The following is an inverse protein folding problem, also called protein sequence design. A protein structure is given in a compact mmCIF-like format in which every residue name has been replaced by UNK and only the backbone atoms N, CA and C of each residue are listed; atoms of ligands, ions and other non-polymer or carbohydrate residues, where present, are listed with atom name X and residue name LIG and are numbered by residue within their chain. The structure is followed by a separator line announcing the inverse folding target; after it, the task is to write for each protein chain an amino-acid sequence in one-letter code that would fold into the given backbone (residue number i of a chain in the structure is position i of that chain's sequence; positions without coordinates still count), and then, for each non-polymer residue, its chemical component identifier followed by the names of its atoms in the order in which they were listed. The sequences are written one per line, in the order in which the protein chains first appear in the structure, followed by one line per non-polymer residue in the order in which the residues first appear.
data_IF_803277374161
#
_entry.id   IF_803277374161
#
_cell.length_a   1.000
_cell.length_b   1.000
_cell.length_c   1.000
_cell.angle_alpha   90.00
_cell.angle_beta   90.00
_cell.angle_gamma   90.00
#
_symmetry.space_group_name_H-M   'P 1'
#
loop_
_entity.id
_entity.type
_entity.pdbx_description
1 polymer ?
#
# COMPACT_ATOMS: atom_id res chain seq x y z
N UNK A 1 25.15 -35.74 -11.40
CA UNK A 1 25.80 -34.24 -10.98
C UNK A 1 25.71 -33.71 -11.97
N UNK A 2 24.64 -33.30 -12.77
CA UNK A 2 24.20 -32.31 -13.46
C UNK A 2 22.66 -31.38 -13.00
N UNK A 3 22.34 -32.10 -12.07
CA UNK A 3 20.99 -31.70 -11.98
C UNK A 3 20.87 -30.58 -10.57
N UNK A 4 21.97 -30.97 -10.28
CA UNK A 4 22.40 -29.94 -8.90
C UNK A 4 22.98 -28.20 -9.23
N UNK A 5 23.30 -27.92 -10.81
CA UNK A 5 23.96 -26.85 -11.08
C UNK A 5 23.06 -25.99 -11.98
N UNK A 6 21.62 -26.45 -12.25
CA UNK A 6 20.39 -26.09 -12.66
C UNK A 6 19.82 -25.61 -11.72
N UNK A 7 19.23 -26.54 -10.52
CA UNK A 7 18.09 -25.84 -9.77
C UNK A 7 18.64 -24.66 -8.92
N UNK A 8 19.96 -24.43 -8.61
CA UNK A 8 20.72 -23.73 -7.88
C UNK A 8 20.94 -22.19 -9.07
N UNK A 9 21.25 -22.03 -10.48
CA UNK A 9 20.34 -21.28 -11.03
C UNK A 9 19.01 -20.58 -11.44
N UNK A 10 17.95 -21.82 -11.39
CA UNK A 10 16.79 -20.92 -11.17
C UNK A 10 16.38 -20.67 -9.66
N UNK A 11 16.63 -21.10 -8.53
CA UNK A 11 16.27 -20.51 -7.17
C UNK A 11 16.94 -18.96 -7.13
N UNK A 12 18.36 -19.09 -7.94
CA UNK A 12 19.08 -17.59 -7.65
C UNK A 12 18.37 -16.48 -8.98
N UNK A 13 17.62 -17.13 -9.65
CA UNK A 13 16.72 -16.18 -10.81
C UNK A 13 15.44 -15.64 -10.17
N UNK A 14 14.70 -16.81 -9.35
CA UNK A 14 13.71 -16.57 -9.08
C UNK A 14 13.86 -15.63 -7.70
N UNK A 15 14.76 -15.42 -6.78
CA UNK A 15 14.72 -14.81 -5.57
C UNK A 15 14.81 -13.24 -6.05
N UNK A 16 15.99 -13.14 -7.18
CA UNK A 16 16.10 -11.60 -7.38
C UNK A 16 14.87 -11.34 -8.31
N UNK A 17 14.09 -11.81 -8.67
CA UNK A 17 12.42 -11.73 -9.44
C UNK A 17 11.65 -11.56 -8.33
N UNK A 18 11.46 -12.09 -7.00
CA UNK A 18 10.77 -12.06 -6.07
C UNK A 18 11.32 -10.52 -5.59
N UNK A 19 12.40 -10.28 -5.27
CA UNK A 19 12.57 -9.28 -4.32
C UNK A 19 12.54 -8.00 -5.80
N UNK A 20 12.91 -7.99 -7.32
CA UNK A 20 12.67 -7.67 -7.89
C UNK A 20 11.12 -6.75 -8.05
N UNK A 21 10.74 -7.67 -8.56
CA UNK A 21 9.13 -7.47 -8.35
C UNK A 21 8.59 -6.86 -6.94
N UNK A 22 8.81 -7.38 -5.51
CA UNK A 22 8.69 -6.77 -4.60
C UNK A 22 8.94 -5.18 -4.32
N UNK A 23 10.03 -4.94 -4.55
CA UNK A 23 10.40 -3.44 -4.55
C UNK A 23 9.88 -2.56 -5.43
N UNK A 24 9.44 -3.29 -6.85
CA UNK A 24 8.80 -2.30 -7.77
C UNK A 24 7.27 -2.12 -7.58
N UNK A 25 6.28 -3.15 -6.62
CA UNK A 25 5.30 -2.70 -6.65
C UNK A 25 5.73 -1.61 -5.46
N UNK A 26 6.54 -1.68 -4.27
CA UNK A 26 6.60 -0.82 -3.13
C UNK A 26 6.44 0.29 -3.61
N UNK A 27 7.38 0.51 -5.10
CA UNK A 27 7.89 2.13 -5.45
C UNK A 27 6.54 2.53 -5.79
N UNK A 28 5.57 1.60 -6.35
CA UNK A 28 3.89 1.92 -7.00
C UNK A 28 3.36 2.22 -5.75
N UNK A 29 3.45 1.49 -4.64
CA UNK A 29 2.91 1.87 -3.33
C UNK A 29 2.66 3.24 -2.97
N UNK A 30 4.41 3.65 -2.39
CA UNK A 30 5.03 4.78 -2.28
C UNK A 30 4.10 5.83 -2.75
N UNK A 31 4.22 5.57 -4.11
CA UNK A 31 3.34 7.19 -4.88
C UNK A 31 2.27 7.00 -5.31
N UNK A 32 1.29 5.93 -5.08
CA UNK A 32 -0.52 6.01 -4.44
C UNK A 32 -0.66 6.58 -2.58
N UNK A 33 0.27 5.68 -2.23
CA UNK A 33 0.31 6.54 -0.43
C UNK A 33 0.36 7.94 -0.75
N UNK A 34 1.12 8.41 -1.23
CA UNK A 34 1.58 10.34 -1.31
C UNK A 34 0.34 10.66 -1.93
N UNK A 35 -0.35 10.18 -2.92
CA UNK A 35 -1.47 10.61 -3.40
C UNK A 35 -3.00 10.29 -2.70
N UNK A 36 -2.73 10.05 -1.40
CA UNK A 36 -3.31 9.97 -0.20
C UNK A 36 -4.14 8.51 -0.62
N UNK A 37 -3.81 7.80 -1.15
CA UNK A 37 -4.75 6.26 -1.37
C UNK A 37 -4.58 5.14 -0.47
N UNK A 38 -5.55 4.32 0.20
CA UNK A 38 -5.77 3.68 1.38
C UNK A 38 -5.01 2.13 0.87
N UNK A 39 -3.75 2.18 0.76
CA UNK A 39 -2.84 0.82 0.24
C UNK A 39 -2.79 -0.38 1.78
N UNK A 40 -3.14 -1.70 1.68
CA UNK A 40 -2.74 -2.34 2.95
C UNK A 40 -2.44 -3.53 2.56
N UNK A 41 -1.93 -4.09 1.59
CA UNK A 41 -0.70 -4.56 1.71
C UNK A 41 -0.59 -5.14 0.25
N UNK A 42 0.84 -5.94 0.23
CA UNK A 42 1.61 -6.19 -1.76
C UNK A 42 1.72 -7.55 -1.24
N UNK A 43 1.88 -8.12 -2.41
CA UNK A 43 2.09 -9.50 -2.62
C UNK A 43 2.72 -9.86 -3.59
N UNK A 44 4.27 -10.29 -3.83
CA UNK A 44 5.18 -10.28 -5.24
C UNK A 44 5.23 -11.99 -5.22
N UNK A 45 4.78 -12.93 -5.98
CA UNK A 45 4.96 -14.28 -6.47
C UNK A 45 5.78 -14.08 -7.60
N UNK A 46 6.55 -15.82 -7.64
CA UNK A 46 7.27 -16.23 -8.99
C UNK A 46 7.04 -17.34 -8.65
N UNK A 47 6.94 -18.24 -9.81
CA UNK A 47 6.21 -19.70 -10.09
C UNK A 47 7.59 -20.42 -8.91
N UNK A 48 7.23 -21.73 -8.39
CA UNK A 48 8.23 -22.36 -7.39
C UNK A 48 9.07 -23.71 -8.47
N UNK A 49 8.66 -23.21 -9.85
CA UNK A 49 9.26 -24.53 -10.55
C UNK A 49 9.41 -23.57 -12.11
N UNK A 50 10.34 -24.14 -12.70
CA UNK A 50 10.28 -23.92 -14.21
C UNK A 50 9.73 -24.06 -15.04
N UNK A 51 9.14 -25.71 -14.63
CA UNK A 51 7.78 -26.17 -15.67
C UNK A 51 6.53 -25.12 -14.61
N UNK A 52 6.29 -24.92 -13.91
CA UNK A 52 5.09 -24.28 -13.43
C UNK A 52 5.08 -22.77 -14.27
N UNK A 53 6.24 -22.30 -15.20
CA UNK A 53 5.98 -20.89 -15.47
C UNK A 53 4.92 -20.65 -16.55
N UNK A 54 4.40 -21.51 -17.45
CA UNK A 54 3.56 -21.70 -18.56
C UNK A 54 2.14 -21.53 -17.43
N UNK A 55 1.99 -21.66 -16.34
CA UNK A 55 0.54 -21.88 -15.80
C UNK A 55 1.15 -20.40 -14.77
N UNK A 56 1.89 -20.08 -14.53
CA UNK A 56 2.40 -19.26 -13.57
C UNK A 56 3.61 -18.44 -13.87
N UNK A 57 3.41 -17.42 -14.17
CA UNK A 57 5.11 -16.13 -14.19
C UNK A 57 5.36 -16.10 -12.92
N UNK A 58 5.36 -14.51 -13.26
CA UNK A 58 5.67 -13.53 -12.27
C UNK A 58 4.55 -12.56 -11.95
N UNK A 59 3.79 -12.52 -10.43
CA UNK A 59 3.26 -11.52 -10.50
C UNK A 59 3.68 -10.98 -9.41
N UNK A 60 2.08 -9.73 -8.63
CA UNK A 60 2.40 -9.04 -8.09
C UNK A 60 1.32 -8.01 -7.60
N UNK A 61 0.64 -8.21 -6.73
CA UNK A 61 -0.80 -7.02 -6.27
C UNK A 61 -0.68 -6.39 -5.37
N UNK A 62 -1.43 -5.20 -5.30
CA UNK A 62 -1.90 -4.00 -4.54
C UNK A 62 -3.15 -3.67 -4.52
N UNK A 63 -3.12 -4.32 -2.91
CA UNK A 63 -4.66 -4.27 -2.53
C UNK A 63 -5.00 -2.74 -1.30
N UNK A 64 -6.12 -2.50 -1.95
CA UNK A 64 -6.77 -1.41 -1.08
C UNK A 64 -7.30 -1.56 0.30
N UNK A 65 -7.65 -0.63 1.38
CA UNK A 65 -8.59 -0.92 2.29
C UNK A 65 -10.17 -1.17 1.69
N UNK A 66 -10.57 -2.47 2.17
CA UNK A 66 -12.04 -2.75 1.60
C UNK A 66 -13.11 -1.35 1.69
N UNK A 67 -13.36 -0.43 2.77
CA UNK A 67 -14.07 1.19 2.42
C UNK A 67 -13.83 1.44 0.79
N UNK A 68 -12.57 1.91 0.53
CA UNK A 68 -11.97 2.03 -1.15
C UNK A 68 -12.34 1.48 -1.96
N UNK A 69 -12.30 -0.12 -1.72
CA UNK A 69 -12.71 -0.73 -3.00
C UNK A 69 -13.91 -1.04 -2.90
N UNK A 70 -14.65 -0.80 -1.85
CA UNK A 70 -16.25 -0.93 -1.89
C UNK A 70 -16.94 0.63 -2.85
N UNK A 71 -16.06 1.60 -2.46
CA UNK A 71 -16.29 2.81 -2.85
C UNK A 71 -16.50 2.71 -4.90
N UNK A 72 -15.55 2.21 -5.42
CA UNK A 72 -15.43 1.97 -6.74
C UNK A 72 -15.89 0.59 -7.01
N UNK A 73 -16.74 -0.57 -6.58
CA UNK A 73 -16.82 -1.65 -7.69
C UNK A 73 -18.10 -2.16 -6.07
N UNK A 74 -18.14 -1.74 -5.43
CA UNK A 74 -19.79 -2.30 -3.94
C UNK A 74 -18.69 -3.35 -3.69
N UNK A 75 -19.02 -4.57 -3.46
CA UNK A 75 -19.43 -5.82 -2.76
C UNK A 75 -18.10 -6.26 -3.87
N UNK A 76 -17.89 -6.08 -4.47
CA UNK A 76 -16.71 -6.88 -5.54
C UNK A 76 -15.14 -6.74 -4.95
N UNK A 77 -14.70 -7.46 -4.81
CA UNK A 77 -13.18 -7.77 -4.64
C UNK A 77 -12.20 -6.51 -6.10
N UNK A 78 -11.21 -5.89 -5.59
CA UNK A 78 -10.35 -5.21 -6.42
C UNK A 78 -9.45 -4.55 -6.05
N UNK A 79 -8.29 -4.78 -6.81
CA UNK A 79 -6.68 -4.78 -6.36
C UNK A 79 -6.45 -4.23 -7.87
N UNK A 80 -4.67 -3.75 -7.81
CA UNK A 80 -4.19 -3.74 -8.57
C UNK A 80 -3.96 -4.94 -9.06
N UNK A 81 -2.92 -5.88 -9.94
CA UNK A 81 -2.88 -6.38 -10.36
C UNK A 81 -1.58 -6.39 -11.31
N UNK A 82 -0.44 -6.50 -11.37
CA UNK A 82 0.84 -6.76 -12.46
C UNK A 82 1.22 -8.10 -12.58
N UNK A 83 1.29 -8.44 -13.79
CA UNK A 83 1.54 -9.81 -14.36
C UNK A 83 2.69 -9.67 -15.48
N UNK A 84 3.31 -10.32 -15.15
CA UNK A 84 5.11 -10.39 -16.00
C UNK A 84 4.82 -10.57 -17.69
N UNK A 85 4.19 -10.70 -18.26
CA UNK A 85 4.04 -11.05 -19.58
C UNK A 85 2.92 -9.63 -19.73
N UNK A 86 2.54 -9.48 -19.04
CA UNK A 86 0.91 -8.32 -19.30
C UNK A 86 1.67 -6.94 -19.04
N UNK A 87 1.70 -6.39 -17.87
CA UNK A 87 2.01 -5.54 -17.07
C UNK A 87 1.16 -5.39 -16.29
N UNK A 88 0.35 -3.98 -15.79
CA UNK A 88 -0.60 -3.74 -14.73
C UNK A 88 -1.54 -3.75 -15.38
N UNK A 89 -2.99 -4.58 -14.32
CA UNK A 89 -3.96 -4.20 -14.91
C UNK A 89 -5.04 -4.04 -13.47
N UNK A 90 -6.23 -3.37 -13.29
CA UNK A 90 -7.40 -3.34 -12.33
C UNK A 90 -8.18 -4.30 -12.46
N UNK A 91 -7.65 -5.57 -11.63
CA UNK A 91 -8.58 -6.43 -11.44
C UNK A 91 -9.95 -6.20 -10.34
N UNK A 92 -11.34 -6.87 -10.77
CA UNK A 92 -12.07 -7.12 -10.23
C UNK A 92 -12.65 -8.46 -10.45
N UNK A 93 -13.17 -8.71 -9.03
CA UNK A 93 -13.77 -10.02 -8.81
C UNK A 93 -14.79 -10.14 -8.01
N UNK A 94 -16.03 -10.82 -9.05
CA UNK A 94 -17.47 -10.30 -8.41
C UNK A 94 -17.99 -12.09 -8.07
N UNK A 95 -18.34 -11.84 -6.47
CA UNK A 95 -18.36 -13.55 -6.06
C UNK A 95 -20.01 -13.13 -6.46
N UNK A 96 -20.77 -13.48 -7.26
CA UNK A 96 -22.04 -14.40 -7.26
C UNK A 96 -22.67 -15.05 -6.45
N UNK A 97 -23.57 -14.24 -5.08
CA UNK A 97 -24.75 -14.74 -4.41
C UNK A 97 -25.24 -16.78 -4.55
N UNK A 98 -24.33 -17.70 -4.83
CA UNK A 98 -25.09 -18.14 -5.34
C UNK A 98 -23.57 -19.56 -5.42
N UNK A 99 -23.98 -20.87 -7.04
CA UNK A 99 -23.18 -21.81 -6.82
C UNK A 99 -22.47 -21.27 -7.75
N UNK A 100 -22.27 -20.11 -8.24
CA UNK A 100 -21.91 -19.91 -9.53
C UNK A 100 -20.15 -19.61 -9.16
N UNK A 101 -19.50 -19.58 -10.36
CA UNK A 101 -17.87 -19.24 -10.53
C UNK A 101 -17.89 -18.10 -10.40
N UNK A 102 -16.91 -17.61 -9.61
CA UNK A 102 -16.56 -15.93 -9.57
C UNK A 102 -16.56 -14.96 -10.99
N UNK A 103 -17.28 -13.98 -11.32
CA UNK A 103 -16.59 -13.39 -12.32
C UNK A 103 -15.16 -12.81 -12.53
N UNK A 104 -14.85 -12.71 -13.07
CA UNK A 104 -13.11 -11.71 -13.14
C UNK A 104 -13.24 -10.98 -14.32
N UNK A 105 -12.63 -9.59 -14.06
CA UNK A 105 -12.73 -8.21 -14.83
C UNK A 105 -11.11 -7.76 -14.74
N UNK A 106 -10.83 -7.35 -15.78
CA UNK A 106 -9.53 -6.89 -16.29
C UNK A 106 -9.60 -5.21 -16.60
N UNK A 107 -8.86 -4.44 -16.46
CA UNK A 107 -8.71 -2.97 -17.15
C UNK A 107 -7.09 -2.70 -17.05
N UNK A 108 -6.48 -2.68 -18.46
CA UNK A 108 -5.08 -3.16 -18.76
C UNK A 108 -4.64 -1.45 -18.65
N UNK A 109 -2.96 -1.16 -18.13
CA UNK A 109 -2.83 0.01 -18.19
C UNK A 109 -2.42 0.43 -19.59
N UNK A 110 -1.77 -0.78 -20.64
CA UNK A 110 -1.32 -0.94 -21.95
C UNK A 110 0.04 0.26 -22.28
N UNK A 111 0.67 -0.17 -20.80
CA UNK A 111 2.17 0.69 -20.69
C UNK A 111 3.72 0.44 -20.58
N UNK A 112 2.98 -1.40 -21.27
CA UNK A 112 4.58 -2.54 -20.80
C UNK A 112 4.44 -2.60 -19.74
N UNK A 113 5.72 -3.60 -19.76
CA UNK A 113 5.99 -4.61 -18.58
C UNK A 113 5.98 -3.45 -17.36
N UNK A 114 6.75 -2.71 -17.11
CA UNK A 114 7.69 -1.80 -16.02
C UNK A 114 7.22 -0.39 -16.07
N UNK A 115 5.80 0.56 -16.49
CA UNK A 115 5.84 1.71 -16.49
C UNK A 115 6.39 2.04 -15.53
N UNK A 116 6.43 3.52 -15.30
CA UNK A 116 6.84 4.38 -13.71
C UNK A 116 5.66 4.50 -12.90
N UNK A 117 5.97 4.70 -11.35
CA UNK A 117 5.33 4.32 -10.69
C UNK A 117 3.98 6.03 -10.59
N UNK A 118 4.15 6.70 -11.14
CA UNK A 118 3.56 7.76 -11.93
C UNK A 118 2.44 7.80 -12.97
N UNK A 119 2.80 6.69 -13.49
CA UNK A 119 1.91 6.35 -14.72
C UNK A 119 0.75 5.23 -14.20
N UNK A 120 1.47 4.40 -13.51
CA UNK A 120 0.34 3.26 -12.78
C UNK A 120 -0.62 4.17 -11.46
N UNK A 121 -0.02 5.38 -10.91
CA UNK A 121 -0.82 6.24 -9.98
C UNK A 121 -2.47 6.71 -11.14
N UNK A 122 -1.62 7.70 -12.08
CA UNK A 122 -2.40 7.89 -13.13
C UNK A 122 -3.63 7.32 -13.78
N UNK A 123 -2.94 5.87 -14.04
CA UNK A 123 -4.22 4.68 -13.91
C UNK A 123 -4.96 4.71 -13.24
N UNK A 124 -4.36 4.52 -11.70
CA UNK A 124 -5.60 4.33 -10.57
C UNK A 124 -6.25 5.94 -10.47
N UNK A 125 -6.19 6.78 -10.81
CA UNK A 125 -7.16 8.26 -11.03
C UNK A 125 -7.82 7.89 -11.57
N UNK A 126 -7.41 7.27 -13.30
CA UNK A 126 -8.81 7.15 -13.98
C UNK A 126 -9.48 6.00 -13.53
N UNK A 127 -9.35 4.84 -13.07
CA UNK A 127 -9.71 4.09 -11.99
C UNK A 127 -11.23 4.74 -11.35
N UNK A 128 -10.55 5.33 -10.33
CA UNK A 128 -11.54 6.29 -9.52
C UNK A 128 -12.65 7.17 -10.40
N UNK A 129 -12.41 7.57 -11.12
CA UNK A 129 -13.21 8.30 -11.95
C UNK A 129 -14.62 7.36 -12.45
N UNK A 130 -13.74 6.41 -13.10
CA UNK A 130 -14.83 5.20 -13.85
C UNK A 130 -13.85 4.03 -14.15
N UNK A 131 -14.12 3.36 -13.18
CA UNK A 131 -13.82 1.80 -13.20
C UNK A 131 -13.98 0.88 -14.29
N UNK A 132 -14.99 1.30 -15.23
CA UNK A 132 -15.33 0.18 -16.03
C UNK A 132 -14.60 0.67 -17.59
N UNK A 133 -14.24 1.79 -17.77
CA UNK A 133 -13.70 2.48 -18.79
C UNK A 133 -12.42 2.77 -18.75
N UNK A 134 -11.71 2.81 -17.62
CA UNK A 134 -10.17 3.08 -17.47
C UNK A 134 -9.24 2.36 -18.06
N UNK A 135 -8.13 2.62 -18.69
CA UNK A 135 -7.65 1.88 -19.74
C UNK A 135 -8.35 0.85 -20.34
N UNK A 136 -7.55 -0.64 -20.85
CA UNK A 136 -8.16 -1.68 -22.07
C UNK A 136 -8.60 -2.55 -21.56
N UNK A 137 -10.03 -3.16 -22.46
CA UNK A 137 -10.54 -4.40 -21.99
C UNK A 137 -9.62 -5.59 -22.57
N UNK A 138 -8.48 -4.74 -23.47
CA UNK A 138 -7.73 -6.30 -24.32
C UNK A 138 -6.63 -6.53 -23.17
N UNK A 139 -5.94 -7.80 -23.07
CA UNK A 139 -5.08 -7.89 -22.22
C UNK A 139 -3.57 -7.80 -22.87
N UNK A 140 -2.79 -6.69 -22.86
CA UNK A 140 -1.54 -6.63 -24.19
C UNK A 140 -0.61 -8.17 -23.88
N UNK A 141 0.07 -8.24 -24.81
CA UNK A 141 0.86 -9.49 -24.66
C UNK A 141 2.55 -9.13 -25.05
N UNK A 142 3.41 -8.22 -23.78
CA UNK A 142 4.82 -7.67 -23.87
C UNK A 142 6.03 -8.91 -24.12
N UNK A 143 5.45 -9.99 -23.17
CA UNK A 143 6.44 -11.16 -23.13
C UNK A 143 5.81 -12.69 -23.13
N UNK A 144 5.99 -13.59 -23.96
CA UNK A 144 5.68 -15.04 -23.79
C UNK A 144 6.42 -15.31 -22.03
N UNK A 145 5.37 -16.39 -21.39
CA UNK A 145 5.38 -16.81 -20.23
C UNK A 145 7.49 -17.42 -20.01
N UNK A 146 7.82 -17.31 -18.85
CA UNK A 146 9.25 -18.19 -19.28
C UNK A 146 10.32 -17.86 -19.83
N UNK A 147 10.02 -16.84 -21.05
CA UNK A 147 11.09 -15.78 -21.66
C UNK A 147 11.68 -14.76 -21.09
N UNK A 148 12.53 -14.26 -21.28
CA UNK A 148 13.33 -13.13 -21.51
C UNK A 148 13.42 -12.78 -19.82
N UNK A 149 13.56 -13.88 -18.45
CA UNK A 149 13.45 -13.37 -17.35
C UNK A 149 14.95 -12.71 -17.01
N UNK A 150 15.89 -13.19 -16.99
CA UNK A 150 16.89 -12.38 -16.66
C UNK A 150 17.00 -10.92 -17.12
N UNK A 151 16.86 -10.43 -18.08
CA UNK A 151 15.93 -8.98 -18.85
C UNK A 151 15.38 -8.50 -17.66
N UNK A 152 13.82 -9.11 -17.81
CA UNK A 152 13.26 -8.69 -16.80
C UNK A 152 13.81 -8.12 -15.41
N UNK A 153 14.75 -9.38 -14.54
CA UNK A 153 15.53 -9.03 -13.48
C UNK A 153 16.14 -8.06 -13.63
N UNK A 154 17.08 -7.75 -14.40
CA UNK A 154 17.84 -6.74 -14.84
C UNK A 154 17.24 -5.40 -14.66
N UNK A 155 15.77 -5.25 -15.28
CA UNK A 155 14.79 -4.18 -15.18
C UNK A 155 14.35 -3.46 -14.00
N UNK A 156 14.20 -4.39 -13.13
CA UNK A 156 13.27 -4.24 -11.43
C UNK A 156 14.62 -3.35 -10.90
N UNK A 157 16.05 -3.02 -11.49
CA UNK A 157 16.81 -2.51 -10.54
C UNK A 157 17.22 -1.20 -10.65
N UNK A 158 16.35 -0.20 -11.67
CA UNK A 158 15.68 0.96 -11.80
C UNK A 158 14.71 1.45 -10.28
N UNK A 159 14.10 0.34 -9.98
CA UNK A 159 13.12 0.42 -8.80
C UNK A 159 14.06 -0.05 -7.33
N UNK A 160 14.95 -0.19 -7.55
CA UNK A 160 15.67 -0.34 -6.24
C UNK A 160 15.34 0.86 -5.73
N UNK A 161 15.75 0.43 -4.02
CA UNK A 161 15.51 1.35 -2.81
C UNK A 161 16.47 2.40 -2.69
N UNK A 162 16.35 3.64 -2.55
CA UNK A 162 17.51 4.72 -2.61
C UNK A 162 17.83 4.53 -1.09
N UNK A 163 19.25 5.54 -0.91
CA UNK A 163 20.13 5.84 0.09
C UNK A 163 19.05 6.07 1.13
N UNK A 164 18.08 6.91 1.26
CA UNK A 164 17.14 7.72 1.84
C UNK A 164 15.86 6.67 2.86
N UNK A 165 16.16 5.35 2.16
CA UNK A 165 15.08 3.74 2.79
C UNK A 165 16.42 3.55 4.13
N UNK A 166 15.93 2.68 5.14
CA UNK A 166 16.32 1.99 6.31
C UNK A 166 16.99 1.18 5.60
N UNK A 167 18.00 0.70 6.53
CA UNK A 167 18.84 -0.81 5.97
C UNK A 167 17.91 -1.90 5.33
N UNK A 168 16.83 -2.01 6.27
CA UNK A 168 15.70 -3.02 6.24
C UNK A 168 14.75 -3.15 5.10
N UNK A 169 14.16 -1.90 5.36
CA UNK A 169 13.69 -1.67 3.46
C UNK A 169 14.51 -1.69 2.15
N UNK A 170 15.96 -1.39 2.71
CA UNK A 170 16.90 -1.93 1.22
C UNK A 170 16.86 -3.34 0.84
N UNK A 171 17.37 -4.24 2.00
CA UNK A 171 16.79 -5.09 1.72
C UNK A 171 15.81 -6.40 1.35
N UNK A 172 14.24 -5.57 1.73
CA UNK A 172 13.37 -6.34 2.00
C UNK A 172 12.12 -5.62 1.68
N UNK A 173 11.12 -5.89 0.41
CA UNK A 173 10.40 -4.85 0.01
C UNK A 173 9.08 -4.68 1.04
N UNK A 174 8.83 -6.05 1.65
CA UNK A 174 7.91 -5.98 2.89
C UNK A 174 8.02 -4.43 3.65
N UNK A 175 9.17 -4.66 4.60
CA UNK A 175 10.02 -3.55 5.29
C UNK A 175 10.10 -2.09 4.48
N UNK A 176 10.15 -1.84 2.87
CA UNK A 176 9.98 -0.59 2.77
C UNK A 176 8.37 -0.34 2.46
N UNK A 177 7.67 -0.91 2.03
CA UNK A 177 6.05 -0.97 2.05
C UNK A 177 5.41 -0.12 3.01
N UNK A 178 5.94 -1.12 4.41
CA UNK A 178 5.54 -0.45 5.44
C UNK A 178 6.19 0.68 6.36
N UNK A 179 7.46 0.93 5.92
CA UNK A 179 8.14 2.40 6.12
C UNK A 179 7.29 3.37 5.64
N UNK A 180 6.76 3.02 4.18
CA UNK A 180 6.37 3.72 3.32
C UNK A 180 4.73 4.36 3.87
N UNK A 181 4.06 3.05 4.25
CA UNK A 181 2.98 3.19 4.62
C UNK A 181 2.32 4.11 5.94
N UNK A 182 3.40 3.66 6.94
CA UNK A 182 3.44 4.10 8.15
C UNK A 182 4.16 5.73 8.25
N UNK A 183 4.98 6.39 7.14
CA UNK A 183 5.54 7.35 6.42
C UNK A 183 4.24 8.76 6.39
N UNK A 184 3.52 7.48 5.46
CA UNK A 184 2.23 8.00 4.32
C UNK A 184 1.31 8.88 5.70
N UNK A 185 0.36 7.88 6.54
CA UNK A 185 -0.13 8.11 7.68
C UNK A 185 0.13 8.80 8.77
N UNK A 186 1.19 9.11 8.96
CA UNK A 186 1.74 9.96 10.19
C UNK A 186 1.46 11.12 9.30
N UNK A 187 1.86 11.40 8.08
CA UNK A 187 1.99 12.55 7.47
C UNK A 187 0.33 12.91 7.27
N UNK A 188 -0.78 12.00 7.01
CA UNK A 188 -1.76 12.36 6.94
C UNK A 188 -2.44 13.10 8.45
N UNK A 189 -2.36 12.00 9.49
CA UNK A 189 -2.68 12.32 10.86
C UNK A 189 -2.14 13.76 11.54
N UNK A 190 -0.73 14.27 11.31
CA UNK A 190 -0.20 15.35 11.57
C UNK A 190 -0.55 16.77 10.77
N UNK A 191 -1.19 16.89 9.31
CA UNK A 191 -1.86 17.53 8.42
C UNK A 191 -3.30 17.63 8.76
N UNK A 192 -4.21 16.46 9.01
CA UNK A 192 -5.27 16.71 9.73
C UNK A 192 -5.46 17.46 11.01
N UNK A 193 -4.23 17.13 12.34
CA UNK A 193 -4.38 17.89 13.03
C UNK A 193 -3.92 19.49 13.58
N UNK A 194 -2.89 19.55 12.15
CA UNK A 194 -2.51 20.54 12.18
C UNK A 194 -3.38 21.50 11.20
N UNK A 195 -4.79 21.21 10.87
CA UNK A 195 -5.46 22.11 9.30
C UNK A 195 -6.16 22.99 9.96
N UNK A 196 -5.81 23.73 11.12
CA UNK A 196 -6.55 24.76 11.92
C UNK A 196 -8.30 24.91 11.63
N UNK A 197 -8.96 24.00 11.00
CA UNK A 197 -10.23 23.20 11.16
C UNK A 197 -10.51 22.75 12.92
N UNK A 198 -10.55 23.54 13.74
CA UNK A 198 -10.80 23.38 15.17
C UNK A 198 -12.24 23.77 15.35
N UNK A 199 -13.05 23.39 14.62
CA UNK A 199 -14.49 23.43 15.14
C UNK A 199 -14.76 22.03 16.07
N UNK A 200 -15.13 22.80 17.26
CA UNK A 200 -15.57 21.59 18.14
C UNK A 200 -16.72 21.39 17.60
N UNK A 201 -16.83 19.46 17.63
CA UNK A 201 -17.93 18.97 17.02
C UNK A 201 -18.72 18.35 18.55
N UNK A 202 -20.06 18.26 18.86
CA UNK A 202 -20.66 17.92 19.74
C UNK A 202 -21.21 16.27 19.10
N UNK A 203 -20.52 15.41 19.46
CA UNK A 203 -20.57 14.05 18.83
C UNK A 203 -21.41 13.20 20.14
N UNK A 204 -22.58 12.78 20.18
CA UNK A 204 -23.25 12.08 20.73
C UNK A 204 -22.11 10.57 20.84
N UNK A 205 -21.32 10.11 21.57
CA UNK A 205 -20.97 8.91 22.14
C UNK A 205 -21.29 7.83 23.09
N UNK A 206 -21.59 7.20 22.74
CA UNK A 206 -21.55 5.94 24.26
C UNK A 206 -20.40 5.75 25.28
N UNK A 207 -20.40 5.23 26.08
CA UNK A 207 -19.00 5.01 27.07
C UNK A 207 -18.52 4.19 26.73
N UNK A 208 -19.22 2.95 26.02
CA UNK A 208 -18.66 1.66 25.62
C UNK A 208 -17.91 1.92 24.43
N UNK A 209 -18.53 3.04 23.33
CA UNK A 209 -17.89 3.09 21.82
C UNK A 209 -16.23 4.22 22.22
N UNK A 210 -16.61 4.89 22.93
CA UNK A 210 -15.33 5.90 23.90
C UNK A 210 -14.10 4.74 24.37
N UNK A 211 -14.89 4.09 24.70
CA UNK A 211 -13.91 2.65 25.40
C UNK A 211 -13.35 2.01 24.62
N UNK A 212 -14.06 1.61 23.79
CA UNK A 212 -13.44 0.37 22.19
C UNK A 212 -12.59 1.28 21.59
N UNK A 213 -12.68 2.76 21.07
CA UNK A 213 -12.11 3.66 20.47
C UNK A 213 -10.32 3.48 21.16
N UNK A 214 -10.36 3.66 22.29
CA UNK A 214 -9.47 3.85 23.60
C UNK A 214 -8.50 2.30 23.34
N UNK A 215 -9.07 1.58 23.41
CA UNK A 215 -8.57 0.16 23.39
C UNK A 215 -7.73 0.12 22.30
N UNK A 216 -8.18 0.38 20.73
CA UNK A 216 -7.69 0.58 19.53
C UNK A 216 -6.59 1.63 19.52
N UNK A 217 -6.95 2.26 20.13
CA UNK A 217 -5.61 3.75 19.93
C UNK A 217 -4.05 2.95 20.17
N UNK A 218 -4.87 1.94 21.84
CA UNK A 218 -3.80 1.60 22.98
C UNK A 218 -2.79 0.27 21.79
N UNK A 219 -4.02 -0.49 21.36
CA UNK A 219 -2.95 -1.54 20.46
C UNK A 219 -2.80 -1.14 19.11
N UNK A 220 -2.66 0.08 18.52
CA UNK A 220 -2.23 0.69 17.73
C UNK A 220 -0.66 1.18 17.72
N UNK A 221 -0.54 1.61 19.18
CA UNK A 221 0.67 2.00 20.07
C UNK A 221 1.51 1.04 20.54
N UNK A 222 0.85 -0.15 20.09
CA UNK A 222 1.49 -1.44 21.04
C UNK A 222 2.29 -2.23 19.66
N UNK A 223 1.47 -2.21 18.46
CA UNK A 223 1.74 -2.92 17.15
C UNK A 223 2.02 -2.57 16.11
N UNK A 224 2.67 -0.76 16.13
CA UNK A 224 3.07 -0.54 15.29
C UNK A 224 4.35 -0.57 14.72
N UNK A 225 4.71 -0.41 13.39
CA UNK A 225 6.35 -0.80 12.63
C UNK A 225 7.27 0.60 13.40
N UNK A 226 8.11 0.50 13.04
CA UNK A 226 9.18 1.68 13.93
C UNK A 226 9.02 3.03 13.26
N UNK A 227 8.22 3.07 12.52
CA UNK A 227 7.55 4.59 12.03
C UNK A 227 6.61 4.50 11.28
N UNK A 228 5.42 4.99 12.11
CA UNK A 228 4.00 5.38 11.80
C UNK A 228 3.23 6.25 12.80
N UNK A 229 2.29 6.77 12.78
CA UNK A 229 1.18 7.44 13.39
C UNK A 229 1.07 7.23 14.96
N UNK A 230 1.85 5.96 15.59
CA UNK A 230 2.05 5.81 16.92
C UNK A 230 1.92 6.73 17.92
N UNK A 231 2.79 7.36 17.48
CA UNK A 231 2.98 8.32 18.90
C UNK A 231 2.12 9.60 19.05
N UNK A 232 1.22 9.76 17.97
CA UNK A 232 0.38 10.77 18.03
C UNK A 232 -0.89 9.77 18.81
N UNK A 233 -0.97 8.56 18.20
CA UNK A 233 -1.79 7.52 18.99
C UNK A 233 -2.24 7.83 20.65
N UNK A 234 -0.96 7.61 20.99
CA UNK A 234 -1.32 7.84 22.72
C UNK A 234 -1.64 9.55 23.01
N UNK A 235 -1.22 10.34 22.14
CA UNK A 235 -1.59 11.61 23.00
C UNK A 235 -3.29 11.96 22.69
N UNK A 236 -3.86 11.02 21.40
CA UNK A 236 -4.89 10.94 20.69
C UNK A 236 -6.19 10.43 21.43
N UNK A 237 -5.48 9.32 22.80
CA UNK A 237 -6.20 8.15 23.63
C UNK A 237 -6.12 9.36 24.97
N UNK A 238 -5.19 10.08 25.06
CA UNK A 238 -5.18 10.96 26.11
C UNK A 238 -6.26 11.49 26.45
N UNK A 239 -6.05 12.55 25.43
CA UNK A 239 -7.23 13.40 24.92
C UNK A 239 -8.48 13.29 25.26
N UNK A 240 -8.99 12.13 24.45
CA UNK A 240 -10.49 11.52 24.47
C UNK A 240 -10.64 10.88 25.96
N UNK A 241 -9.89 10.39 26.47
CA UNK A 241 -10.02 10.12 27.95
C UNK A 241 -10.38 11.47 28.65
N UNK A 242 -10.27 12.39 28.51
CA UNK A 242 -9.69 13.83 29.69
C UNK A 242 -11.46 14.70 29.16
N UNK A 243 -11.85 13.94 27.95
CA UNK A 243 -12.78 14.90 27.69
C UNK A 243 -14.36 13.76 28.52
N UNK A 244 -14.28 13.10 28.77
CA UNK A 244 -15.23 12.34 29.79
C UNK A 244 -15.37 13.35 30.31
N UNK A 245 -16.90 13.56 30.56
CA UNK A 245 -17.28 14.70 31.55
C UNK A 245 -17.12 14.87 32.90
N UNK A 246 -15.69 16.08 33.28
CA UNK A 246 -15.84 16.72 34.38
C UNK A 246 -14.63 17.49 34.24
N UNK A 247 -13.30 17.82 32.87
CA UNK A 247 -12.22 18.79 33.18
C UNK A 247 -11.88 19.65 31.67
N UNK A 248 -12.21 20.40 32.48
CA UNK A 248 -11.68 21.85 31.34
C UNK A 248 -10.27 22.16 30.91
N UNK A 249 -9.41 21.14 31.25
CA UNK A 249 -8.16 20.88 30.69
C UNK A 249 -8.32 20.58 30.01
N UNK A 250 -8.94 20.14 28.63
CA UNK A 250 -9.01 19.43 27.45
C UNK A 250 -8.38 20.38 26.37
N UNK A 251 -8.97 21.42 26.36
CA UNK A 251 -8.45 22.90 25.58
C UNK A 251 -6.76 22.85 25.31
N UNK A 252 -6.23 23.08 26.82
CA UNK A 252 -4.91 23.26 26.81
C UNK A 252 -3.88 22.28 26.22
N UNK A 253 -4.42 20.93 26.06
CA UNK A 253 -3.64 19.96 25.66
C UNK A 253 -4.12 19.43 23.99
N UNK A 254 -5.26 19.60 23.70
CA UNK A 254 -5.27 20.03 22.10
C UNK A 254 -3.91 20.44 21.69
N UNK A 255 -3.53 21.66 22.41
CA UNK A 255 -2.65 23.07 21.65
C UNK A 255 -1.67 22.25 22.12
N UNK A 256 -1.08 21.38 23.00
CA UNK A 256 -0.21 20.51 22.87
C UNK A 256 0.25 19.32 21.65
N UNK A 257 -0.86 18.84 21.58
CA UNK A 257 -0.78 18.07 20.14
C UNK A 257 -0.52 18.85 19.43
N UNK A 258 -1.58 19.72 18.94
CA UNK A 258 -0.99 20.84 18.23
C UNK A 258 0.14 21.17 17.90
N UNK A 259 1.16 21.43 19.17
CA UNK A 259 2.04 21.96 19.35
C UNK A 259 3.15 21.15 19.00
N UNK A 260 2.68 19.91 19.13
CA UNK A 260 3.69 18.42 18.74
C UNK A 260 3.95 18.52 17.09
N UNK A 261 2.88 18.45 16.21
CA UNK A 261 2.38 18.67 14.97
C UNK A 261 3.19 19.77 14.39
N UNK A 262 2.93 20.84 15.42
CA UNK A 262 3.70 21.71 14.50
C UNK A 262 5.05 22.22 14.51
N UNK A 263 5.75 21.93 15.49
CA UNK A 263 6.95 21.67 16.08
C UNK A 263 7.93 20.46 14.85
N UNK A 264 7.24 19.32 14.65
CA UNK A 264 7.20 18.42 13.68
C UNK A 264 7.54 18.59 12.35
N UNK A 265 6.42 19.57 11.79
CA UNK A 265 6.29 20.53 10.54
C UNK A 265 7.62 21.00 10.24
N UNK A 266 8.02 21.69 11.35
CA UNK A 266 9.37 23.24 11.47
C UNK A 266 10.63 22.19 11.07
N UNK A 267 10.91 21.09 11.77
CA UNK A 267 11.98 20.48 11.78
C UNK A 267 12.11 19.52 10.40
N UNK A 268 10.89 19.17 9.72
CA UNK A 268 10.92 18.76 8.26
C UNK A 268 11.57 19.76 7.68
N UNK A 269 10.98 21.10 7.15
CA UNK A 269 11.04 22.32 6.02
C UNK A 269 12.63 22.87 6.59
N UNK A 270 13.52 22.49 7.85
CA UNK A 270 14.34 22.86 8.30
C UNK A 270 15.60 21.62 7.35
N UNK A 271 15.25 20.75 6.90
CA UNK A 271 16.21 19.95 6.78
C UNK A 271 15.83 19.55 5.21
N UNK A 272 15.08 20.40 4.26
CA UNK A 272 14.71 19.96 3.22
C UNK A 272 16.05 21.07 2.09
#
# INVERSE_FOLDING_TARGET
MRETTKDASWKGLKEKLETGVGHYLAAVAERLLADGLPITSLYAYAADDERLIDDNDIEGSIHFQKAFQTSLNGPAESFLHWVGTSGWCYRTIHHETGAGSPSEYARWLDAGLLPSPDRVAAFVSAVRVDPDTAGSSERPCYRTSGDHLHELAAGFTRFAPGAQHTPLAQTNHEYRFVEAQGAAYRDRVLKALASGDDRVLFLPIRHSELRALKDLLEYTEITAPLSGPHDVAHSLAQDLTLRTPGDHRSVQRHCRARLLAVEQEDQRDQHL
#
